data_IF_475686169282
#
_entry.id   IF_475686169282
#
_cell.length_a   1.000
_cell.length_b   1.000
_cell.length_c   1.000
_cell.angle_alpha   90.00
_cell.angle_beta   90.00
_cell.angle_gamma   90.00
#
_symmetry.space_group_name_H-M   'P 1'
#
loop_
_entity.id
_entity.type
_entity.pdbx_description
1 polymer ?
#
# COMPACT_ATOMS: atom_id res chain seq x y z
N UNK A 1 -25.86 -12.65 -50.39
CA UNK A 1 -25.29 -11.95 -50.20
C UNK A 1 -25.19 -10.64 -51.57
N UNK A 2 -25.90 -10.27 -52.23
CA UNK A 2 -26.05 -9.65 -52.93
C UNK A 2 -27.23 -8.78 -53.15
N UNK A 3 -28.10 -8.93 -52.12
CA UNK A 3 -29.53 -7.89 -51.88
C UNK A 3 -28.82 -6.21 -51.26
N UNK A 4 -27.93 -6.35 -51.24
CA UNK A 4 -27.92 -5.26 -50.00
C UNK A 4 -26.62 -4.35 -50.73
N UNK A 5 -26.53 -4.77 -51.78
CA UNK A 5 -25.45 -3.31 -52.97
C UNK A 5 -26.35 -2.90 -53.85
N UNK A 6 -27.02 -1.42 -52.80
CA UNK A 6 -26.92 -0.17 -53.64
C UNK A 6 -26.78 0.08 -54.85
N UNK A 7 -27.10 0.40 -55.78
CA UNK A 7 -26.40 1.00 -57.16
C UNK A 7 -26.21 2.14 -56.82
N UNK A 8 -24.70 2.32 -57.12
CA UNK A 8 -23.31 3.66 -56.54
C UNK A 8 -22.86 3.88 -55.16
N UNK A 9 -23.19 2.60 -54.86
CA UNK A 9 -22.27 2.40 -53.17
C UNK A 9 -20.78 1.71 -53.39
N UNK A 10 -20.42 2.82 -52.93
CA UNK A 10 -18.63 2.07 -53.09
C UNK A 10 -17.97 1.95 -51.59
N UNK A 11 -18.16 0.55 -51.03
CA UNK A 11 -17.54 -0.30 -49.73
C UNK A 11 -16.74 -0.01 -50.24
N UNK A 12 -15.84 0.30 -48.67
CA UNK A 12 -14.54 1.08 -48.40
C UNK A 12 -14.00 0.42 -47.09
N UNK A 13 -12.92 -0.14 -46.84
CA UNK A 13 -12.43 -1.08 -45.51
C UNK A 13 -12.66 -0.45 -44.51
N UNK A 14 -13.28 -0.60 -43.63
CA UNK A 14 -13.17 0.38 -42.51
C UNK A 14 -12.05 0.12 -41.15
N UNK A 15 -11.28 1.17 -40.90
CA UNK A 15 -10.09 0.93 -40.28
C UNK A 15 -10.62 1.43 -38.72
N UNK A 16 -10.72 0.12 -37.57
CA UNK A 16 -11.13 0.87 -36.37
C UNK A 16 -9.98 1.33 -35.43
N UNK A 17 -8.85 1.47 -35.83
CA UNK A 17 -7.72 1.62 -34.74
C UNK A 17 -7.32 2.91 -34.59
N UNK A 18 -7.31 3.64 -33.42
CA UNK A 18 -7.33 4.94 -33.01
C UNK A 18 -5.91 4.94 -32.78
N UNK A 19 -4.91 3.67 -32.29
CA UNK A 19 -3.80 4.02 -32.19
C UNK A 19 -3.01 4.21 -33.38
N UNK A 20 -2.15 4.90 -33.50
CA UNK A 20 -1.10 5.06 -35.00
C UNK A 20 0.43 4.52 -34.57
N UNK A 21 0.94 4.79 -34.00
CA UNK A 21 2.24 4.35 -32.87
C UNK A 21 1.90 4.24 -31.74
N UNK A 22 3.03 3.00 -31.92
CA UNK A 22 3.46 3.10 -30.05
C UNK A 22 5.62 2.72 -29.69
N UNK A 23 5.69 3.12 -29.18
CA UNK A 23 7.63 2.64 -29.00
C UNK A 23 7.59 2.61 -27.46
N UNK A 24 8.50 1.61 -27.05
CA UNK A 24 8.61 1.56 -25.84
C UNK A 24 10.07 1.61 -25.57
N UNK A 25 10.42 2.26 -24.32
CA UNK A 25 12.46 1.95 -23.73
C UNK A 25 12.61 1.65 -22.43
N UNK A 26 13.08 0.33 -21.87
CA UNK A 26 13.19 -0.29 -20.20
C UNK A 26 14.81 0.90 -20.56
N UNK A 27 15.01 1.88 -19.43
CA UNK A 27 15.79 2.21 -18.75
C UNK A 27 16.04 1.68 -17.16
N UNK A 28 17.52 1.49 -16.71
CA UNK A 28 17.58 1.46 -15.27
C UNK A 28 17.45 2.47 -14.45
N UNK A 29 16.29 2.34 -13.43
CA UNK A 29 16.25 3.17 -12.50
C UNK A 29 17.00 2.87 -11.13
N UNK A 30 17.45 4.08 -11.16
CA UNK A 30 17.82 3.70 -9.27
C UNK A 30 16.87 4.65 -8.86
N UNK A 31 16.80 3.99 -7.33
CA UNK A 31 15.45 4.42 -6.49
C UNK A 31 16.19 4.65 -4.74
N UNK A 32 16.67 5.69 -4.33
CA UNK A 32 17.33 5.87 -3.70
C UNK A 32 19.10 4.62 -3.11
N UNK A 33 18.63 3.58 -1.94
CA UNK A 33 20.12 3.09 -2.26
C UNK A 33 19.81 0.98 -3.07
N UNK A 34 18.20 1.05 -3.58
CA UNK A 34 18.37 0.11 -4.69
C UNK A 34 18.54 0.65 -6.02
N UNK A 35 19.10 -0.27 -6.76
CA UNK A 35 19.42 -0.47 -8.12
C UNK A 35 19.08 -1.37 -8.84
N UNK A 36 18.46 -1.99 -8.76
CA UNK A 36 17.21 -3.19 -9.32
C UNK A 36 16.39 -2.78 -9.85
N UNK A 37 15.68 -1.70 -9.90
CA UNK A 37 14.51 -1.54 -10.65
C UNK A 37 14.62 -0.80 -12.19
N UNK A 38 13.48 -1.10 -12.90
CA UNK A 38 13.41 -1.03 -14.36
C UNK A 38 12.24 0.72 -14.61
N UNK A 39 12.70 1.10 -15.29
CA UNK A 39 11.81 2.45 -15.50
C UNK A 39 11.35 2.47 -17.00
N UNK A 40 10.50 1.57 -17.28
CA UNK A 40 9.14 1.82 -18.96
C UNK A 40 9.09 3.12 -19.12
N UNK A 41 9.30 3.55 -20.34
CA UNK A 41 9.00 4.47 -20.80
C UNK A 41 7.86 4.15 -22.35
N UNK A 42 6.75 4.51 -22.42
CA UNK A 42 6.24 4.26 -23.77
C UNK A 42 5.52 6.11 -24.50
N UNK A 43 6.28 5.91 -25.73
CA UNK A 43 5.54 6.81 -26.26
C UNK A 43 4.23 6.51 -27.24
N UNK A 44 3.21 6.70 -27.27
CA UNK A 44 1.66 6.37 -27.69
C UNK A 44 1.13 7.77 -28.38
N UNK A 45 0.69 7.40 -29.95
CA UNK A 45 0.30 8.57 -30.83
C UNK A 45 -0.94 7.93 -31.31
N UNK A 46 -2.15 8.56 -30.66
CA UNK A 46 -3.27 8.23 -31.14
C UNK A 46 -3.62 9.20 -32.16
N UNK A 47 -4.73 9.28 -32.80
CA UNK A 47 -5.55 9.70 -34.23
C UNK A 47 -6.56 10.68 -33.49
N UNK A 48 -6.51 11.16 -31.92
CA UNK A 48 -7.58 11.80 -31.18
C UNK A 48 -9.19 11.43 -30.87
N UNK A 49 -9.10 10.14 -31.46
CA UNK A 49 -10.69 9.29 -31.37
C UNK A 49 -10.74 9.09 -29.77
N UNK A 50 -9.11 8.51 -29.15
CA UNK A 50 -9.04 8.38 -27.85
C UNK A 50 -8.17 8.66 -27.38
N UNK A 51 -8.41 9.10 -26.04
CA UNK A 51 -7.10 9.79 -25.30
C UNK A 51 -5.86 8.27 -24.90
N UNK A 52 -5.00 9.01 -24.95
CA UNK A 52 -3.38 8.04 -24.77
C UNK A 52 -3.52 7.01 -23.43
N UNK A 53 -3.88 7.71 -22.44
CA UNK A 53 -4.14 7.51 -21.17
C UNK A 53 -5.04 6.05 -21.19
N UNK A 54 -6.69 6.23 -21.94
CA UNK A 54 -7.71 5.57 -21.60
C UNK A 54 -7.21 4.34 -22.32
N UNK A 55 -6.34 4.59 -23.49
CA UNK A 55 -6.01 3.49 -24.61
C UNK A 55 -4.86 2.24 -24.00
N UNK A 56 -4.27 3.16 -22.69
CA UNK A 56 -3.23 2.51 -22.21
C UNK A 56 -4.31 1.22 -20.97
N UNK A 57 -5.18 2.17 -20.56
CA UNK A 57 -6.05 1.36 -19.40
C UNK A 57 -6.83 0.41 -20.15
N UNK A 58 -7.34 0.52 -21.14
CA UNK A 58 -7.89 -0.96 -21.47
C UNK A 58 -7.03 -1.56 -22.20
N UNK A 59 -6.49 -1.62 -22.97
CA UNK A 59 -4.98 -2.10 -23.27
C UNK A 59 -4.60 -3.57 -22.08
N UNK A 60 -4.32 -2.84 -20.90
CA UNK A 60 -4.37 -3.59 -19.85
C UNK A 60 -5.35 -4.25 -18.78
N UNK A 61 -6.64 -4.19 -19.05
CA UNK A 61 -7.78 -4.45 -18.71
C UNK A 61 -7.92 -5.75 -20.11
N UNK A 62 -7.95 -5.78 -20.91
CA UNK A 62 -7.55 -6.65 -22.32
C UNK A 62 -6.92 -8.03 -21.58
N UNK A 63 -5.60 -7.09 -21.28
CA UNK A 63 -4.71 -8.22 -21.04
C UNK A 63 -5.19 -8.69 -19.96
N UNK A 64 -5.61 -8.29 -18.75
CA UNK A 64 -5.96 -9.22 -17.36
C UNK A 64 -6.76 -10.34 -17.96
N UNK A 65 -7.87 -9.71 -18.34
CA UNK A 65 -9.04 -10.54 -19.22
C UNK A 65 -8.29 -11.74 -19.40
N UNK A 66 -7.25 -11.89 -20.25
CA UNK A 66 -6.67 -13.24 -21.37
C UNK A 66 -5.98 -13.95 -20.47
N UNK A 67 -5.06 -13.11 -19.25
CA UNK A 67 -4.29 -13.89 -18.40
C UNK A 67 -5.13 -14.72 -17.57
N UNK A 68 -6.96 -14.26 -17.02
CA UNK A 68 -7.23 -14.69 -16.07
C UNK A 68 -8.29 -16.73 -16.66
N UNK A 69 -7.67 -16.63 -17.92
CA UNK A 69 -7.85 -18.28 -18.20
C UNK A 69 -6.96 -18.88 -17.54
N UNK A 70 -5.53 -18.46 -17.42
CA UNK A 70 -4.11 -19.38 -16.69
C UNK A 70 -4.46 -18.86 -15.41
N UNK A 71 -4.95 -17.91 -14.53
CA UNK A 71 -4.56 -17.50 -13.65
C UNK A 71 -5.66 -17.09 -12.84
N UNK A 72 -6.05 -17.27 -11.50
CA UNK A 72 -6.91 -16.91 -10.46
C UNK A 72 -6.43 -15.29 -9.97
N UNK A 73 -6.89 -14.17 -10.96
CA UNK A 73 -6.03 -13.19 -10.38
C UNK A 73 -6.77 -12.64 -9.33
N UNK A 74 -8.01 -12.75 -8.70
CA UNK A 74 -8.71 -11.96 -8.29
C UNK A 74 -7.91 -12.85 -6.67
N UNK A 75 -7.75 -13.98 -6.73
CA UNK A 75 -6.90 -14.60 -5.86
C UNK A 75 -5.68 -14.14 -4.92
N UNK A 76 -5.51 -13.77 -6.28
CA UNK A 76 -3.69 -13.17 -6.10
C UNK A 76 -4.16 -11.88 -5.60
N UNK A 77 -5.01 -10.72 -5.88
CA UNK A 77 -5.27 -9.33 -5.71
C UNK A 77 -5.43 -9.30 -4.04
N UNK A 78 -6.20 -10.84 -3.59
CA UNK A 78 -6.60 -10.63 -2.60
C UNK A 78 -5.23 -11.05 -1.41
N UNK A 79 -4.45 -12.13 -1.60
CA UNK A 79 -3.65 -12.03 -1.08
C UNK A 79 -2.32 -10.89 -0.65
N UNK A 80 -2.07 -9.91 -2.05
CA UNK A 80 -1.05 -8.79 -1.63
C UNK A 80 -2.06 -7.52 -0.82
N UNK A 81 -3.38 -7.46 -1.15
CA UNK A 81 -4.02 -6.37 -0.25
C UNK A 81 -3.80 -7.37 1.61
N UNK A 82 -4.00 -8.50 1.85
CA UNK A 82 -2.83 -9.18 3.07
C UNK A 82 -2.12 -9.10 3.31
N UNK A 83 -1.11 -8.92 2.35
CA UNK A 83 0.73 -8.66 3.25
C UNK A 83 0.44 -7.03 3.17
N UNK A 84 0.22 -6.63 2.90
CA UNK A 84 -0.33 -4.52 2.90
C UNK A 84 -0.41 -4.23 4.59
N UNK A 85 -1.34 -5.49 4.42
CA UNK A 85 -1.79 -4.97 5.81
C UNK A 85 -0.99 -5.72 7.19
N UNK A 86 -0.11 -7.06 6.99
CA UNK A 86 0.99 -7.35 7.57
C UNK A 86 2.44 -6.73 8.11
N UNK A 87 2.12 -5.62 7.99
CA UNK A 87 3.47 -4.88 7.46
C UNK A 87 3.80 -4.11 8.96
N UNK A 88 2.86 -4.60 9.88
CA UNK A 88 2.86 -4.36 11.32
C UNK A 88 3.15 -5.73 12.12
N UNK A 89 4.28 -5.81 13.28
CA UNK A 89 4.63 -6.37 13.75
C UNK A 89 4.13 -6.92 14.87
N UNK A 90 3.01 -8.12 14.63
CA UNK A 90 1.50 -8.71 15.46
C UNK A 90 1.92 -8.56 16.81
N UNK A 91 3.07 -7.61 17.49
CA UNK A 91 3.18 -7.40 18.91
C UNK A 91 2.54 -6.32 19.04
N UNK A 92 3.05 -5.33 17.36
CA UNK A 92 2.66 -3.68 17.75
C UNK A 92 0.62 -3.23 17.92
N UNK A 93 0.25 -4.11 17.27
CA UNK A 93 -1.51 -4.65 17.39
C UNK A 93 -1.79 -4.92 19.08
N UNK A 94 -1.34 -5.46 19.94
CA UNK A 94 -1.48 -6.24 20.83
C UNK A 94 -2.19 -4.72 21.79
N UNK A 95 -2.72 -5.25 22.63
CA UNK A 95 -3.35 -4.15 24.04
C UNK A 95 -2.29 -4.00 25.05
N UNK A 96 -1.93 -3.04 25.47
CA UNK A 96 -1.33 -2.51 26.52
C UNK A 96 -1.76 -3.47 27.45
N UNK A 97 -2.97 -4.00 28.05
CA UNK A 97 -3.36 -5.15 29.06
C UNK A 97 -2.27 -6.57 28.90
N UNK A 98 -2.23 -6.57 27.75
CA UNK A 98 -1.20 -7.87 27.86
C UNK A 98 0.48 -7.63 28.10
N UNK A 99 0.76 -6.33 28.77
CA UNK A 99 2.00 -6.30 28.86
C UNK A 99 2.44 -6.74 30.35
N UNK A 100 1.59 -7.10 30.89
CA UNK A 100 1.29 -7.65 32.34
C UNK A 100 2.38 -6.22 33.04
N UNK A 101 1.83 -4.92 32.65
CA UNK A 101 2.34 -3.86 33.65
C UNK A 101 1.25 -3.82 34.98
N UNK A 102 1.73 -3.03 36.07
CA UNK A 102 1.48 -2.50 37.19
C UNK A 102 0.30 -1.73 36.85
N UNK A 103 -1.17 -2.03 37.90
CA UNK A 103 -2.57 -1.56 37.36
C UNK A 103 -2.55 0.33 37.14
N UNK A 104 -1.13 0.71 38.00
CA UNK A 104 -0.98 2.28 38.03
C UNK A 104 -0.23 2.36 36.55
N UNK A 105 0.49 1.92 36.18
CA UNK A 105 1.19 2.06 34.83
C UNK A 105 0.34 2.11 33.61
N UNK A 106 -0.78 1.33 33.47
CA UNK A 106 -2.10 0.24 32.56
C UNK A 106 -2.73 1.73 32.79
N UNK A 107 -3.16 1.99 34.34
CA UNK A 107 -4.38 2.98 33.96
C UNK A 107 -3.84 4.54 33.57
N UNK A 108 -2.84 4.97 33.75
CA UNK A 108 -1.95 6.13 33.94
C UNK A 108 -1.84 6.05 31.78
N UNK A 109 -1.59 4.98 31.00
CA UNK A 109 -1.71 4.87 29.50
C UNK A 109 -2.72 4.51 29.27
N UNK A 110 -3.77 4.45 30.05
CA UNK A 110 -5.37 4.26 29.60
C UNK A 110 -5.58 5.87 29.72
N UNK A 111 -5.51 6.46 30.43
CA UNK A 111 -5.63 8.09 30.66
C UNK A 111 -5.73 9.06 29.66
N UNK A 112 -4.12 8.75 29.06
CA UNK A 112 -4.16 9.17 28.02
C UNK A 112 -4.16 8.53 26.58
N UNK A 113 -4.99 7.82 26.60
CA UNK A 113 -5.78 7.77 25.36
C UNK A 113 -4.81 6.42 24.78
N UNK A 114 -3.73 6.25 25.53
CA UNK A 114 -2.46 5.13 24.79
C UNK A 114 -3.31 3.63 25.13
N UNK A 115 -4.18 3.15 23.86
CA UNK A 115 -4.66 1.73 24.20
C UNK A 115 -3.56 0.16 23.65
N UNK A 116 -3.03 0.51 22.66
CA UNK A 116 -1.78 -0.18 21.75
C UNK A 116 -0.38 -0.26 22.37
N UNK A 117 0.02 -1.31 21.80
CA UNK A 117 1.65 -1.11 22.19
C UNK A 117 2.37 -0.23 20.76
N UNK A 118 2.09 -0.24 19.97
CA UNK A 118 2.56 0.58 18.85
C UNK A 118 2.36 1.95 19.18
N UNK A 119 1.06 2.39 19.91
CA UNK A 119 0.85 4.07 20.53
C UNK A 119 1.84 4.29 21.32
N UNK A 120 2.41 3.46 22.11
CA UNK A 120 2.89 3.70 23.24
C UNK A 120 4.99 3.68 22.81
N UNK A 121 5.17 3.02 22.19
CA UNK A 121 6.21 3.28 21.44
C UNK A 121 6.83 4.29 20.64
N UNK A 122 5.78 5.04 19.42
CA UNK A 122 5.61 6.43 19.27
C UNK A 122 6.08 7.21 20.11
N UNK A 123 5.68 6.78 21.24
CA UNK A 123 5.30 8.18 22.71
C UNK A 123 6.96 8.47 23.06
N UNK A 124 7.51 9.21 23.21
CA UNK A 124 8.87 9.61 24.10
C UNK A 124 8.53 9.21 25.32
N UNK A 125 10.02 9.13 25.41
CA UNK A 125 10.02 9.21 27.30
C UNK A 125 9.87 10.42 28.38
N UNK A 126 10.05 11.39 27.09
CA UNK A 126 9.65 12.88 27.60
C UNK A 126 8.61 13.20 27.61
N UNK A 127 7.44 12.71 26.90
CA UNK A 127 5.85 12.58 26.74
C UNK A 127 5.75 12.15 27.86
N UNK A 128 6.21 10.94 28.13
CA UNK A 128 5.62 10.00 29.01
C UNK A 128 5.53 10.99 30.38
N UNK A 129 6.72 11.46 31.01
CA UNK A 129 6.91 11.95 32.20
C UNK A 129 6.30 13.29 32.43
N UNK A 130 5.57 13.68 31.28
CA UNK A 130 4.88 14.79 31.36
C UNK A 130 3.14 14.65 31.83
N UNK A 131 2.76 13.19 31.72
CA UNK A 131 1.90 13.02 31.88
C UNK A 131 1.35 12.81 33.90
N UNK A 132 0.15 13.17 33.96
CA UNK A 132 0.40 12.92 35.19
C UNK A 132 -0.23 11.96 35.90
N UNK A 133 0.80 11.56 37.15
CA UNK A 133 0.80 10.29 37.85
C UNK A 133 1.64 9.36 37.68
N UNK A 134 2.13 9.78 36.22
CA UNK A 134 3.38 8.51 35.95
C UNK A 134 4.76 8.62 36.55
N UNK A 135 4.96 8.11 37.24
CA UNK A 135 6.07 7.95 38.12
C UNK A 135 7.68 7.56 37.39
N UNK A 136 8.90 8.04 37.80
CA UNK A 136 9.97 7.59 37.59
C UNK A 136 10.58 5.79 37.75
N UNK A 137 9.63 5.59 38.60
CA UNK A 137 9.39 4.11 38.79
C UNK A 137 8.06 3.15 37.65
N UNK A 138 6.98 3.71 37.57
CA UNK A 138 6.42 3.48 35.94
C UNK A 138 7.09 3.32 35.06
N UNK A 139 8.22 4.55 34.33
CA UNK A 139 8.74 4.84 33.29
C UNK A 139 9.80 3.18 33.40
N UNK A 140 10.58 3.56 34.06
CA UNK A 140 11.00 2.03 34.38
C UNK A 140 10.60 1.14 34.05
N UNK A 141 9.61 0.41 34.75
CA UNK A 141 9.11 -0.99 34.25
C UNK A 141 8.40 -0.72 33.29
N UNK A 142 8.44 0.29 32.21
CA UNK A 142 7.54 0.00 30.94
C UNK A 142 8.86 -0.02 30.29
N UNK A 143 9.82 0.81 29.98
CA UNK A 143 11.31 0.35 29.33
C UNK A 143 11.82 -1.11 29.67
N UNK A 144 11.72 -1.93 30.65
CA UNK A 144 12.09 -2.91 31.33
C UNK A 144 11.12 -3.88 30.59
N UNK A 145 9.85 -3.78 30.66
CA UNK A 145 8.78 -4.95 29.75
C UNK A 145 8.82 -4.63 28.21
N UNK A 146 8.87 -2.94 27.50
CA UNK A 146 9.51 -2.81 26.92
C UNK A 146 10.68 -3.74 25.42
N UNK A 147 11.59 -3.30 26.63
CA UNK A 147 12.83 -4.02 26.59
C UNK A 147 13.26 -5.60 26.32
N UNK A 148 12.34 -6.61 27.04
CA UNK A 148 12.39 -8.02 27.48
C UNK A 148 11.26 -8.64 26.09
N UNK A 149 10.79 -7.54 24.78
CA UNK A 149 10.20 -7.94 24.02
C UNK A 149 10.33 -7.46 22.86
N UNK A 150 12.09 -6.89 22.93
CA UNK A 150 13.52 -6.25 21.72
C UNK A 150 12.19 -5.00 21.27
N UNK A 151 11.53 -3.90 21.81
CA UNK A 151 10.91 -3.07 21.80
C UNK A 151 11.78 -2.07 22.52
N UNK A 152 11.58 -0.59 21.91
CA UNK A 152 12.25 0.46 22.52
C UNK A 152 10.71 1.75 22.46
N UNK A 153 11.38 2.80 23.83
CA UNK A 153 10.06 3.85 23.50
C UNK A 153 10.74 4.64 22.13
N UNK A 154 9.98 5.84 21.47
CA UNK A 154 10.39 6.83 20.26
C UNK A 154 10.99 6.13 18.92
N UNK A 155 10.51 4.62 18.87
CA UNK A 155 10.81 4.38 17.29
C UNK A 155 9.73 4.81 16.90
N UNK A 156 9.94 4.85 15.33
CA UNK A 156 9.33 5.44 14.30
C UNK A 156 9.00 4.93 13.33
N UNK A 157 7.68 4.01 13.62
CA UNK A 157 6.47 3.03 12.87
C UNK A 157 6.05 3.79 11.69
N UNK A 158 7.02 3.61 10.27
CA UNK A 158 6.26 3.91 9.35
C UNK A 158 4.39 3.73 9.09
N UNK A 159 3.62 4.11 8.51
CA UNK A 159 2.14 4.03 8.65
C UNK A 159 1.57 3.73 9.94
N UNK A 160 2.07 4.20 11.24
CA UNK A 160 1.06 4.21 12.55
C UNK A 160 0.46 4.91 12.48
N UNK A 161 -1.04 5.09 13.30
CA UNK A 161 -1.83 3.85 13.48
C UNK A 161 -2.05 3.49 12.44
N UNK A 162 -2.82 2.14 12.58
CA UNK A 162 -3.37 1.19 11.19
C UNK A 162 -5.11 1.97 11.33
N UNK A 163 -4.61 2.85 10.20
CA UNK A 163 -6.17 3.15 9.76
C UNK A 163 -7.53 1.96 9.97
N UNK A 164 -8.60 2.11 10.88
CA UNK A 164 -9.45 1.40 11.18
C UNK A 164 -10.13 1.80 9.88
#
# INVERSE_FOLDING_TARGET
DDEDRVVGALKVDASYSPVRRVSYTVDNARFEKRTDLDKLVIELETDGTLDPKLAIEHSATILQQQLSAFVDLDAIAEQEAKKDQNDFDPILLRSIEELELTVRSTNCLKAESIFLIGDLIHRSEFDLLKTPNLGKKSLNEIKDVLASKDLSLGMNVENWPPVG
#
